data_IF_558033217294
#
_entry.id   IF_558033217294
#
_cell.length_a   1.000
_cell.length_b   1.000
_cell.length_c   1.000
_cell.angle_alpha   90.00
_cell.angle_beta   90.00
_cell.angle_gamma   90.00
#
_symmetry.space_group_name_H-M   'P 1'
#
loop_
_entity.id
_entity.type
_entity.pdbx_description
1 polymer ?
#
# COMPACT_ATOMS: atom_id res chain seq x y z
N UNK A 1 -34.86 44.16 27.98
CA UNK A 1 -33.63 43.97 27.64
C UNK A 1 -33.33 42.35 27.74
N UNK A 2 -34.79 41.65 27.52
CA UNK A 2 -33.69 40.01 27.96
C UNK A 2 -33.89 39.16 26.55
N UNK A 3 -33.91 40.12 25.33
CA UNK A 3 -33.82 39.23 23.88
C UNK A 3 -32.73 39.17 23.44
N UNK A 4 -31.82 40.51 23.96
CA UNK A 4 -30.60 40.67 23.11
C UNK A 4 -29.49 40.07 23.64
N UNK A 5 -29.77 39.18 24.87
CA UNK A 5 -28.89 38.28 25.64
C UNK A 5 -28.62 37.10 24.92
N UNK A 6 -30.19 36.84 24.58
CA UNK A 6 -30.17 35.07 24.02
C UNK A 6 -29.59 34.99 22.89
N UNK A 7 -29.24 35.77 21.80
CA UNK A 7 -28.96 35.91 20.38
C UNK A 7 -27.00 36.10 20.13
N UNK A 8 -26.43 36.50 21.44
CA UNK A 8 -25.17 36.51 21.72
C UNK A 8 -24.59 35.23 22.26
N UNK A 9 -25.26 34.12 23.23
CA UNK A 9 -25.15 33.12 23.36
C UNK A 9 -25.11 32.04 22.22
N UNK A 10 -26.11 32.02 21.56
CA UNK A 10 -26.24 31.27 20.55
C UNK A 10 -25.17 31.60 19.30
N UNK A 11 -24.98 32.71 18.96
CA UNK A 11 -24.16 32.66 18.35
C UNK A 11 -22.24 32.68 18.67
N UNK A 12 -22.30 32.21 19.71
CA UNK A 12 -21.02 31.81 20.36
C UNK A 12 -20.26 30.48 20.25
N UNK A 13 -21.57 29.48 20.12
CA UNK A 13 -21.58 28.18 20.40
C UNK A 13 -21.26 27.45 18.90
N UNK A 14 -21.76 28.55 17.99
CA UNK A 14 -21.36 27.95 16.39
C UNK A 14 -19.83 28.34 16.03
N UNK A 15 -19.33 28.86 16.72
CA UNK A 15 -18.05 28.65 16.25
C UNK A 15 -17.29 28.21 16.93
N UNK A 16 -16.91 27.18 17.44
CA UNK A 16 -16.70 25.62 18.01
C UNK A 16 -17.09 24.25 16.82
N UNK A 17 -17.51 25.21 15.89
CA UNK A 17 -17.73 23.67 14.46
C UNK A 17 -16.23 23.47 14.77
N UNK A 18 -15.38 21.82 14.84
CA UNK A 18 -14.51 21.62 15.09
C UNK A 18 -13.44 21.81 13.58
N UNK A 19 -12.62 22.86 13.32
CA UNK A 19 -11.46 22.60 12.15
C UNK A 19 -11.69 21.20 11.85
N UNK A 20 -11.86 20.48 11.12
CA UNK A 20 -11.92 18.81 10.49
C UNK A 20 -10.66 19.46 9.39
N UNK A 21 -9.35 18.93 9.94
CA UNK A 21 -7.92 18.84 8.57
C UNK A 21 -8.29 18.66 7.63
N UNK A 22 -8.63 19.55 6.49
CA UNK A 22 -8.39 19.08 5.12
C UNK A 22 -7.93 18.45 4.56
N UNK A 23 -7.62 17.37 4.12
CA UNK A 23 -6.78 16.06 3.56
C UNK A 23 -6.79 16.14 2.24
N UNK A 24 -6.65 16.46 0.83
CA UNK A 24 -6.40 16.58 -0.11
C UNK A 24 -5.11 15.76 -0.94
N UNK A 25 -6.34 14.29 -1.41
CA UNK A 25 -5.98 12.87 -1.63
C UNK A 25 -5.94 12.99 -3.30
N UNK A 26 -4.70 12.68 -3.76
CA UNK A 26 -4.46 12.36 -4.99
C UNK A 26 -3.85 11.23 -5.45
N UNK A 27 -4.70 10.06 -6.18
CA UNK A 27 -4.03 8.82 -6.67
C UNK A 27 -4.12 8.16 -8.02
N UNK A 28 -3.24 7.96 -8.14
CA UNK A 28 -3.11 7.51 -9.34
C UNK A 28 -2.16 5.83 -10.00
N UNK A 29 -2.87 4.99 -10.44
CA UNK A 29 -2.60 3.91 -10.68
C UNK A 29 -2.97 2.83 -11.98
N UNK A 30 -1.77 2.27 -12.45
CA UNK A 30 -1.52 1.87 -13.81
C UNK A 30 -1.23 0.56 -13.55
N UNK A 31 -2.06 -0.42 -14.47
CA UNK A 31 -1.89 -2.10 -14.48
C UNK A 31 -1.06 -2.20 -15.87
N UNK A 32 -0.82 -3.74 -15.82
CA UNK A 32 -0.95 -4.23 -16.75
C UNK A 32 -2.31 -4.78 -17.17
N UNK A 33 -2.64 -5.57 -18.35
CA UNK A 33 -3.91 -6.47 -18.28
C UNK A 33 -3.49 -8.06 -17.59
N UNK A 34 -4.35 -8.42 -16.72
CA UNK A 34 -4.36 -9.45 -16.71
C UNK A 34 -4.05 -10.50 -17.59
N UNK A 35 -3.03 -11.87 -17.05
CA UNK A 35 -2.83 -13.09 -17.99
C UNK A 35 -4.40 -13.23 -18.62
N UNK A 36 -4.26 -13.84 -19.99
CA UNK A 36 -6.08 -14.62 -20.26
C UNK A 36 -5.94 -16.45 -19.67
N UNK A 37 -4.17 -16.43 -19.04
CA UNK A 37 -4.38 -17.85 -18.66
C UNK A 37 -5.15 -17.44 -16.94
N UNK A 38 -5.22 -16.67 -16.57
CA UNK A 38 -5.90 -16.54 -14.93
C UNK A 38 -7.12 -15.92 -14.84
N UNK A 39 -7.83 -16.69 -13.75
CA UNK A 39 -9.12 -16.86 -13.56
C UNK A 39 -9.04 -15.55 -12.06
N UNK A 40 -9.49 -14.79 -11.74
CA UNK A 40 -9.12 -14.20 -10.80
C UNK A 40 -10.42 -14.63 -9.40
N UNK A 41 -10.93 -15.51 -9.76
CA UNK A 41 -11.69 -16.02 -8.87
C UNK A 41 -11.06 -16.92 -8.17
N UNK A 42 -10.04 -17.45 -8.48
CA UNK A 42 -8.91 -18.27 -7.66
C UNK A 42 -8.04 -17.63 -6.61
N UNK A 43 -8.41 -16.24 -6.47
CA UNK A 43 -7.99 -15.96 -5.08
C UNK A 43 -8.86 -16.07 -4.17
N UNK A 44 -10.14 -16.40 -4.72
CA UNK A 44 -10.94 -16.42 -3.52
C UNK A 44 -10.68 -17.93 -2.66
N UNK A 45 -10.16 -18.85 -3.33
CA UNK A 45 -10.13 -19.84 -2.80
C UNK A 45 -8.90 -20.59 -2.67
N UNK A 46 -7.96 -19.86 -2.99
CA UNK A 46 -6.09 -19.87 -2.52
C UNK A 46 -5.93 -18.85 -1.85
N UNK A 47 -5.43 -19.15 -0.70
CA UNK A 47 -4.27 -18.40 0.00
C UNK A 47 -3.42 -17.86 -1.15
N UNK A 48 -2.91 -16.86 -1.22
CA UNK A 48 -2.19 -15.86 -1.28
C UNK A 48 -0.86 -15.67 -0.36
N UNK A 49 0.07 -15.78 -0.88
CA UNK A 49 1.20 -15.61 -0.32
C UNK A 49 2.27 -14.36 -0.92
N UNK A 50 2.69 -13.80 0.56
CA UNK A 50 3.78 -12.28 0.19
C UNK A 50 4.90 -12.57 0.03
N UNK A 51 5.41 -12.33 -0.82
CA UNK A 51 7.45 -12.14 -0.32
C UNK A 51 7.46 -10.99 0.45
N UNK A 52 8.22 -10.96 1.35
CA UNK A 52 9.16 -9.34 1.38
C UNK A 52 9.17 -8.07 1.38
N UNK A 53 8.75 -7.51 1.17
CA UNK A 53 8.21 -6.11 0.79
C UNK A 53 9.76 -5.70 0.70
N UNK A 54 10.06 -5.04 -1.10
CA UNK A 54 11.20 -5.01 -2.10
C UNK A 54 11.33 -3.12 -1.66
N UNK A 55 12.38 -2.55 -0.90
CA UNK A 55 12.59 -1.29 -0.81
C UNK A 55 14.36 -1.06 -1.10
N UNK A 56 14.67 0.30 -1.17
CA UNK A 56 15.96 1.06 -1.63
C UNK A 56 16.31 1.02 -0.11
N UNK A 57 17.23 0.52 -0.07
CA UNK A 57 18.49 1.07 0.90
C UNK A 57 18.00 1.70 2.03
N UNK A 58 17.66 3.02 1.59
CA UNK A 58 17.24 4.25 2.69
C UNK A 58 15.80 3.80 3.04
N UNK A 59 14.79 3.12 2.37
CA UNK A 59 13.39 2.83 3.13
C UNK A 59 13.23 1.71 3.41
N UNK A 60 13.97 0.85 3.66
CA UNK A 60 14.07 -0.53 4.37
C UNK A 60 13.23 -0.52 5.55
N UNK A 61 13.17 0.42 6.82
CA UNK A 61 12.52 1.00 7.20
C UNK A 61 11.04 1.04 7.77
N UNK A 62 10.23 1.05 6.90
CA UNK A 62 8.98 1.28 6.48
C UNK A 62 8.49 -0.34 5.76
N UNK A 63 9.37 -1.22 5.45
CA UNK A 63 8.75 -2.16 5.41
C UNK A 63 7.72 -3.26 5.89
N UNK A 64 8.04 -2.96 7.26
CA UNK A 64 7.16 -3.73 8.56
C UNK A 64 5.30 -2.91 8.57
N UNK A 65 5.96 -1.13 8.54
CA UNK A 65 4.54 -0.63 7.88
C UNK A 65 3.36 -1.19 6.81
N UNK A 66 4.30 -0.94 5.60
CA UNK A 66 3.74 -1.51 4.29
C UNK A 66 3.06 -2.65 4.32
N UNK A 67 3.68 -3.52 4.18
CA UNK A 67 3.34 -4.98 4.89
C UNK A 67 2.43 -4.98 5.45
N UNK A 68 2.30 -4.57 6.84
CA UNK A 68 0.85 -4.14 7.32
C UNK A 68 -0.18 -4.21 7.03
N UNK A 69 -0.10 -3.17 5.59
CA UNK A 69 -1.46 -1.87 5.11
C UNK A 69 -1.40 -3.16 4.19
N UNK A 70 -0.64 -3.81 2.95
CA UNK A 70 -0.89 -4.56 2.17
C UNK A 70 -1.87 -5.41 2.48
N UNK A 71 -1.41 -6.42 3.53
CA UNK A 71 -2.41 -7.44 4.35
C UNK A 71 -3.89 -7.28 4.55
N UNK A 72 -4.00 -5.48 5.11
CA UNK A 72 -4.90 -5.33 5.32
C UNK A 72 -5.51 -4.45 4.22
N UNK A 73 -5.26 -4.06 3.19
CA UNK A 73 -5.79 -3.56 1.85
C UNK A 73 -6.48 -5.31 1.48
N UNK A 74 -5.66 -6.36 1.01
CA UNK A 74 -6.31 -8.27 0.83
C UNK A 74 -7.66 -8.10 1.32
N UNK A 75 -7.29 -7.60 3.12
CA UNK A 75 -8.74 -8.38 3.85
C UNK A 75 -9.52 -7.49 3.43
N UNK A 76 -9.12 -5.60 3.30
CA UNK A 76 -10.91 -5.24 2.76
C UNK A 76 -10.92 -5.24 0.88
N UNK A 77 -10.67 -5.65 0.63
CA UNK A 77 -10.98 -5.87 -0.98
C UNK A 77 -12.14 -6.68 -0.80
N UNK A 78 -12.71 -6.54 -2.09
CA UNK A 78 -14.44 -7.34 -2.32
C UNK A 78 -14.24 -7.67 -3.80
N UNK A 79 -14.02 -9.05 -3.74
CA UNK A 79 -14.34 -10.15 -2.85
C UNK A 79 -12.38 -9.83 -1.70
N UNK A 80 -12.73 -10.49 -0.31
CA UNK A 80 -12.05 -10.43 0.07
C UNK A 80 -10.06 -12.02 -0.33
N UNK A 81 -9.68 -11.11 0.06
CA UNK A 81 -8.08 -12.20 -0.31
C UNK A 81 -7.45 -12.97 0.76
N UNK A 82 -7.25 -13.83 0.80
CA UNK A 82 -6.75 -14.58 2.01
C UNK A 82 -5.14 -14.32 1.98
N UNK A 83 -4.42 -13.71 2.47
CA UNK A 83 -2.95 -13.62 2.30
C UNK A 83 -2.47 -14.59 3.46
N UNK A 84 -1.29 -14.98 2.90
CA UNK A 84 -0.05 -15.75 4.00
C UNK A 84 0.93 -14.39 4.07
N UNK A 85 0.56 -14.00 5.21
CA UNK A 85 1.75 -12.93 5.65
C UNK A 85 3.05 -13.24 5.67
N UNK A 86 3.54 -12.45 5.48
CA UNK A 86 5.59 -12.40 5.12
C UNK A 86 6.07 -13.17 6.54
N UNK A 87 5.30 -12.70 7.41
CA UNK A 87 6.04 -14.11 8.85
C UNK A 87 5.87 -15.00 8.57
N UNK A 88 4.73 -15.72 8.42
CA UNK A 88 4.12 -16.96 8.28
C UNK A 88 5.03 -17.26 7.40
N UNK A 89 5.10 -16.83 6.13
CA UNK A 89 5.79 -17.67 5.31
C UNK A 89 7.21 -17.83 5.84
N UNK A 90 7.66 -16.73 6.04
CA UNK A 90 9.44 -16.63 6.84
C UNK A 90 9.62 -17.79 7.67
N UNK A 91 8.19 -18.32 8.55
CA UNK A 91 8.35 -19.36 9.57
C UNK A 91 8.54 -20.83 8.79
N UNK A 92 7.35 -20.48 8.25
CA UNK A 92 7.12 -21.98 7.39
C UNK A 92 8.83 -22.28 6.48
N UNK A 93 9.47 -21.42 6.07
CA UNK A 93 10.32 -21.48 4.93
C UNK A 93 11.55 -21.68 5.45
N UNK A 94 11.51 -20.92 6.88
CA UNK A 94 13.20 -21.46 7.81
C UNK A 94 12.44 -23.09 8.46
N UNK A 95 11.10 -23.57 8.98
CA UNK A 95 11.01 -24.68 9.35
C UNK A 95 11.18 -25.62 8.47
N UNK A 96 11.03 -25.54 6.83
CA UNK A 96 11.35 -26.46 5.49
C UNK A 96 12.99 -26.35 5.07
N UNK A 97 13.39 -25.47 5.89
CA UNK A 97 14.95 -25.19 5.54
C UNK A 97 15.42 -24.63 3.86
N UNK A 98 14.42 -24.04 3.83
CA UNK A 98 14.34 -23.19 2.44
C UNK A 98 14.59 -21.59 2.59
N UNK A 99 15.36 -21.24 3.98
CA UNK A 99 15.51 -19.82 4.07
C UNK A 99 16.99 -18.98 3.26
N UNK A 100 17.57 -20.33 2.85
CA UNK A 100 18.71 -20.11 2.09
C UNK A 100 18.55 -19.72 0.61
N UNK A 101 17.56 -20.75 0.21
CA UNK A 101 17.02 -20.58 -1.67
C UNK A 101 15.90 -19.75 -1.44
N UNK A 102 15.10 -19.11 -0.42
CA UNK A 102 14.24 -17.81 -0.85
C UNK A 102 15.50 -16.63 -0.91
N UNK A 103 16.36 -16.48 0.00
CA UNK A 103 17.52 -15.47 -0.19
C UNK A 103 18.02 -15.63 -1.15
N UNK A 104 18.15 -16.39 -2.19
CA UNK A 104 19.17 -16.54 -3.26
C UNK A 104 18.02 -16.14 -4.33
N UNK A 105 16.91 -16.31 -4.09
CA UNK A 105 15.85 -16.10 -5.41
C UNK A 105 15.29 -14.01 -5.13
N UNK A 106 15.18 -13.62 -4.06
CA UNK A 106 14.73 -12.60 -3.60
C UNK A 106 16.19 -11.75 -4.31
N UNK A 107 17.74 -11.75 -3.78
CA UNK A 107 18.47 -11.39 -4.14
C UNK A 107 18.66 -11.75 -5.87
N UNK A 108 18.70 -12.86 -6.81
CA UNK A 108 18.20 -13.00 -7.89
C UNK A 108 17.60 -12.14 -8.24
N UNK A 109 16.31 -11.92 -7.81
CA UNK A 109 15.30 -11.26 -8.55
C UNK A 109 15.86 -9.30 -8.14
N UNK A 110 16.39 -8.64 -7.24
CA UNK A 110 16.95 -7.50 -7.18
C UNK A 110 18.08 -7.52 -8.16
N UNK A 111 18.82 -8.25 -8.80
CA UNK A 111 19.77 -8.32 -9.93
C UNK A 111 19.42 -8.02 -11.05
N UNK A 112 18.17 -9.18 -11.34
CA UNK A 112 17.84 -9.34 -13.00
C UNK A 112 16.31 -8.77 -13.43
N UNK A 113 15.38 -8.49 -12.27
CA UNK A 113 14.24 -8.63 -12.11
C UNK A 113 13.54 -9.72 -12.65
N UNK A 114 14.14 -10.65 -12.37
CA UNK A 114 13.46 -12.24 -12.72
C UNK A 114 13.26 -13.19 -11.57
N UNK A 115 12.16 -13.64 -11.07
CA UNK A 115 12.29 -14.85 -9.79
C UNK A 115 12.49 -16.03 -10.80
N UNK A 116 13.40 -16.73 -10.87
CA UNK A 116 13.59 -18.19 -10.98
C UNK A 116 12.83 -19.17 -10.78
N UNK A 117 12.48 -20.00 -11.57
CA UNK A 117 10.85 -20.48 -11.79
C UNK A 117 11.24 -21.58 -11.10
N UNK A 118 12.57 -23.02 -10.61
CA UNK A 118 12.20 -23.92 -10.07
C UNK A 118 12.38 -23.45 -8.19
N UNK A 119 12.97 -22.32 -7.72
CA UNK A 119 12.84 -21.46 -6.93
C UNK A 119 11.52 -21.36 -6.52
N UNK A 120 11.01 -20.77 -7.33
CA UNK A 120 9.48 -20.30 -6.89
C UNK A 120 8.49 -21.12 -6.99
N UNK A 121 8.73 -22.32 -7.80
CA UNK A 121 8.25 -23.76 -7.24
C UNK A 121 8.30 -23.90 -5.50
N UNK A 122 9.44 -24.50 -5.93
CA UNK A 122 9.69 -25.51 -4.68
C UNK A 122 9.36 -24.25 -2.88
N UNK A 123 9.35 -22.93 -3.23
CA UNK A 123 8.48 -22.31 -2.57
C UNK A 123 7.25 -22.00 -2.17
N UNK A 124 6.68 -22.02 -3.49
CA UNK A 124 5.00 -22.23 -3.62
C UNK A 124 4.52 -23.17 -3.24
N UNK A 125 5.26 -24.56 -3.51
CA UNK A 125 4.70 -25.80 -2.84
C UNK A 125 5.16 -26.40 -1.58
N UNK A 126 6.19 -25.71 -0.79
CA UNK A 126 6.50 -25.50 0.68
C UNK A 126 5.46 -24.72 1.47
N UNK A 127 4.62 -23.78 0.59
CA UNK A 127 3.96 -23.13 1.73
C UNK A 127 2.15 -23.10 1.13
N UNK A 128 1.79 -23.87 0.44
CA UNK A 128 0.32 -25.00 -0.13
C UNK A 128 -0.15 -23.44 -1.24
N UNK A 129 0.72 -22.34 -1.57
CA UNK A 129 0.14 -21.41 -2.42
C UNK A 129 0.58 -21.36 -3.65
N UNK A 130 -0.40 -21.22 -4.97
CA UNK A 130 -0.50 -21.33 -5.87
C UNK A 130 0.11 -19.50 -6.56
N UNK A 131 0.02 -18.84 -5.70
CA UNK A 131 -0.21 -17.29 -5.97
C UNK A 131 0.72 -16.12 -5.23
N UNK A 132 2.46 -15.62 -5.75
CA UNK A 132 2.26 -14.78 -4.81
C UNK A 132 2.30 -13.21 -5.22
N UNK A 133 2.33 -12.56 -4.10
CA UNK A 133 2.62 -11.03 -3.98
C UNK A 133 4.09 -11.34 -4.08
N UNK A 134 4.58 -10.01 -4.92
CA UNK A 134 5.92 -9.18 -4.17
C UNK A 134 5.79 -7.89 -4.19
N UNK A 135 5.80 -7.23 -3.57
CA UNK A 135 5.52 -5.94 -3.32
C UNK A 135 6.68 -5.22 -3.31
N UNK A 136 6.67 -3.91 -3.46
CA UNK A 136 8.27 -2.87 -3.84
C UNK A 136 7.24 -1.71 -3.34
N UNK A 137 8.30 -0.50 -2.48
CA UNK A 137 8.23 0.74 -2.40
C UNK A 137 9.11 1.26 -3.38
N UNK A 138 8.82 2.24 -4.31
CA UNK A 138 9.97 2.08 -5.44
C UNK A 138 9.87 4.03 -4.81
N UNK A 139 9.11 4.86 -4.35
CA UNK A 139 9.38 6.18 -3.28
C UNK A 139 9.03 6.24 -2.05
N UNK A 140 9.32 7.10 -1.14
CA UNK A 140 8.68 8.07 -0.15
C UNK A 140 9.17 9.23 -0.03
N UNK A 141 8.38 10.19 -0.30
CA UNK A 141 9.09 11.36 -0.21
C UNK A 141 7.98 12.49 0.79
N UNK A 142 9.03 12.98 1.58
CA UNK A 142 7.79 14.09 2.49
C UNK A 142 8.59 15.44 2.46
N UNK A 143 7.57 16.40 1.95
CA UNK A 143 7.91 18.06 1.87
C UNK A 143 6.88 18.65 2.93
N UNK A 144 7.83 19.76 3.52
CA UNK A 144 6.75 20.98 4.06
C UNK A 144 6.97 21.87 3.74
N UNK A 145 6.16 22.79 2.91
CA UNK A 145 5.79 23.65 2.43
C UNK A 145 5.27 24.98 2.88
N UNK A 146 6.36 25.83 3.62
CA UNK A 146 5.37 27.38 4.08
C UNK A 146 4.78 28.11 2.93
N UNK A 147 3.36 28.47 2.91
CA UNK A 147 2.10 29.06 2.31
C UNK A 147 2.27 30.25 2.70
N UNK A 148 2.58 30.49 3.88
CA UNK A 148 1.90 32.23 4.68
C UNK A 148 2.85 32.22 5.58
N UNK A 149 3.90 33.41 5.26
CA UNK A 149 4.91 33.83 6.38
C UNK A 149 4.46 35.29 6.35
N UNK A 150 4.59 35.65 7.34
CA UNK A 150 4.44 37.31 8.12
C UNK A 150 5.37 37.39 8.99
N UNK A 151 6.35 38.51 8.87
CA UNK A 151 7.22 39.05 9.75
C UNK A 151 8.01 37.92 10.64
N UNK A 152 8.56 37.08 9.91
CA UNK A 152 8.96 35.35 10.46
C UNK A 152 8.58 34.56 11.28
N UNK A 153 7.14 34.80 11.06
CA UNK A 153 6.08 34.17 12.05
C UNK A 153 5.76 32.71 10.49
N UNK A 154 5.81 31.62 10.60
CA UNK A 154 4.95 30.60 9.74
C UNK A 154 3.56 30.56 10.39
N UNK A 155 2.58 31.17 9.50
CA UNK A 155 1.37 31.26 9.93
C UNK A 155 0.40 29.62 9.01
N UNK A 156 0.61 29.27 7.72
CA UNK A 156 0.50 27.95 7.49
C UNK A 156 1.32 27.25 6.50
N UNK A 157 1.36 26.04 6.91
CA UNK A 157 1.88 25.08 6.42
C UNK A 157 1.41 23.83 5.82
N UNK A 158 2.07 23.11 4.39
CA UNK A 158 1.44 21.91 4.13
C UNK A 158 2.11 21.08 4.45
N UNK A 159 1.76 20.15 4.60
CA UNK A 159 2.61 18.67 4.69
C UNK A 159 2.25 17.85 3.37
N UNK A 160 3.55 17.42 2.28
CA UNK A 160 2.82 16.89 1.24
C UNK A 160 3.75 15.56 1.30
N UNK A 161 2.65 14.16 1.21
CA UNK A 161 3.28 13.12 1.54
C UNK A 161 3.48 12.63 0.14
N UNK A 162 4.36 11.87 -0.74
CA UNK A 162 4.07 11.15 -1.72
C UNK A 162 4.21 9.50 -1.68
N UNK A 163 3.86 8.78 -2.04
CA UNK A 163 4.15 7.36 -1.58
C UNK A 163 4.00 6.59 -3.20
N UNK A 164 5.06 6.26 -3.66
CA UNK A 164 4.62 5.48 -4.58
C UNK A 164 5.11 3.35 -4.60
N UNK A 165 4.04 3.30 -5.41
CA UNK A 165 4.11 1.57 -4.46
C UNK A 165 4.09 0.19 -5.50
N UNK A 166 4.74 -0.66 -6.07
CA UNK A 166 4.16 -1.37 -6.97
C UNK A 166 4.16 -2.83 -6.55
N UNK A 167 3.17 -4.07 -7.70
CA UNK A 167 2.99 -4.72 -7.05
C UNK A 167 2.68 -5.47 -8.10
N UNK A 168 3.74 -7.00 -8.06
CA UNK A 168 3.30 -7.93 -9.19
C UNK A 168 2.58 -9.24 -8.41
N UNK A 169 1.77 -9.84 -9.33
CA UNK A 169 1.18 -11.01 -8.99
C UNK A 169 2.09 -12.70 -9.73
N UNK A 170 2.46 -13.24 -9.29
CA UNK A 170 3.21 -14.54 -9.70
C UNK A 170 2.84 -15.72 -9.85
N UNK A 171 2.40 -16.62 -10.93
CA UNK A 171 2.27 -18.35 -10.23
C UNK A 171 3.41 -18.60 -10.52
N UNK A 172 3.86 -19.14 -8.93
CA UNK A 172 4.42 -20.21 -8.74
C UNK A 172 4.79 -21.78 -9.65
N UNK A 173 3.72 -21.89 -10.36
CA UNK A 173 3.62 -23.41 -10.78
C UNK A 173 4.22 -22.50 -12.21
N UNK A 174 3.98 -21.71 -13.01
CA UNK A 174 4.46 -21.13 -14.68
C UNK A 174 5.55 -20.58 -14.26
N UNK A 175 6.13 -19.95 -12.84
CA UNK A 175 7.18 -18.70 -13.12
C UNK A 175 6.69 -17.70 -13.93
N UNK A 176 5.31 -17.21 -14.19
CA UNK A 176 5.26 -15.86 -14.67
C UNK A 176 4.49 -15.00 -14.27
N UNK A 177 4.47 -14.28 -14.39
CA UNK A 177 3.94 -12.55 -14.03
C UNK A 177 2.48 -12.97 -14.46
N UNK A 178 1.51 -12.97 -13.77
CA UNK A 178 -0.05 -12.72 -14.10
C UNK A 178 -0.71 -11.37 -13.98
N UNK A 179 0.09 -10.37 -13.46
CA UNK A 179 -0.32 -8.86 -13.47
C UNK A 179 0.42 -8.23 -12.58
N UNK A 180 0.59 -7.30 -13.01
CA UNK A 180 1.37 -6.08 -12.06
C UNK A 180 0.69 -4.17 -12.45
N UNK A 181 0.50 -4.10 -11.28
CA UNK A 181 0.67 -2.46 -11.19
C UNK A 181 1.42 -1.87 -10.55
N UNK A 182 1.36 -0.62 -10.79
CA UNK A 182 2.23 0.54 -9.85
C UNK A 182 1.04 1.70 -9.36
N UNK A 183 1.19 2.44 -8.33
CA UNK A 183 0.80 3.41 -7.68
C UNK A 183 1.37 4.21 -7.33
N UNK A 184 0.83 5.82 -7.37
CA UNK A 184 1.44 6.94 -6.81
C UNK A 184 0.19 7.41 -5.96
N UNK A 185 0.49 7.94 -4.59
CA UNK A 185 -0.61 8.70 -3.84
C UNK A 185 -0.09 10.03 -3.18
N UNK A 186 -0.35 11.05 -3.33
CA UNK A 186 -0.22 12.36 -2.85
C UNK A 186 -1.02 12.53 -1.65
N UNK A 187 -0.75 13.24 -0.25
CA UNK A 187 -1.58 13.32 0.72
C UNK A 187 -1.16 14.62 0.94
N UNK A 188 -1.42 15.88 0.42
CA UNK A 188 -1.84 17.59 1.26
C UNK A 188 -2.40 17.61 1.90
N UNK A 189 -1.82 17.65 3.62
CA UNK A 189 -2.54 18.27 4.53
C UNK A 189 -2.54 20.18 4.64
N UNK A 190 -3.53 20.78 5.11
CA UNK A 190 -3.30 22.01 5.76
C UNK A 190 -2.96 21.69 6.97
N UNK A 191 -2.17 22.60 7.63
CA UNK A 191 -1.21 22.48 9.16
C UNK A 191 -1.57 24.22 9.75
N UNK A 192 -2.65 23.90 10.42
CA UNK A 192 -3.03 25.04 11.49
C UNK A 192 -2.81 24.51 12.64
N UNK A 193 -2.22 23.16 12.63
CA UNK A 193 -1.94 22.44 13.82
C UNK A 193 -0.71 21.20 13.84
N UNK A 194 0.33 21.52 13.98
CA UNK A 194 1.85 20.42 12.81
C UNK A 194 1.95 19.19 13.32
N UNK A 195 0.83 18.75 14.42
CA UNK A 195 0.34 17.13 15.07
C UNK A 195 -0.04 16.12 14.58
N UNK A 196 -1.05 16.45 13.15
CA UNK A 196 -1.74 15.89 12.79
C UNK A 196 -1.55 15.25 11.35
N UNK A 197 -0.33 14.32 11.50
CA UNK A 197 0.25 13.80 10.29
C UNK A 197 -0.72 12.50 10.23
N UNK A 198 -1.30 12.39 8.12
CA UNK A 198 -1.96 10.88 8.06
C UNK A 198 -1.03 9.74 7.98
N UNK A 199 -1.42 8.38 8.83
CA UNK A 199 -0.11 7.82 9.05
C UNK A 199 -0.08 7.33 7.84
N UNK A 200 1.17 6.44 7.90
CA UNK A 200 2.18 6.03 6.42
C UNK A 200 1.26 4.49 6.39
N UNK A 201 0.93 3.76 6.93
CA UNK A 201 -0.04 2.39 7.03
C UNK A 201 -1.30 2.94 6.76
N UNK A 202 -1.60 4.20 6.17
CA UNK A 202 -3.08 4.26 6.05
C UNK A 202 -3.04 4.41 4.74
N UNK A 203 -1.68 5.83 4.25
CA UNK A 203 -1.74 6.31 3.10
C UNK A 203 -1.38 4.51 2.48
N UNK A 204 -0.40 3.90 2.59
CA UNK A 204 0.00 2.42 1.94
C UNK A 204 -1.26 1.69 1.83
N UNK A 205 -1.96 1.34 2.83
CA UNK A 205 -3.29 0.98 2.86
C UNK A 205 -4.28 1.39 1.59
N UNK A 206 -4.69 2.83 1.30
CA UNK A 206 -5.72 2.99 0.37
C UNK A 206 -4.40 2.98 -1.01
N UNK A 207 -3.59 2.86 -1.29
CA UNK A 207 -2.92 2.86 -2.35
C UNK A 207 -2.93 1.15 -2.67
N UNK A 208 -2.68 0.40 -1.64
CA UNK A 208 -2.54 -0.94 -2.30
C UNK A 208 -4.26 -1.53 -2.40
N UNK A 209 -5.16 -0.89 -1.99
CA UNK A 209 -6.55 -1.50 -2.09
C UNK A 209 -7.05 -1.15 -3.65
N UNK A 210 -6.55 0.29 -4.04
CA UNK A 210 -7.04 0.47 -5.27
C UNK A 210 -6.52 0.08 -6.07
N UNK A 211 -4.86 -0.20 -6.17
CA UNK A 211 -4.21 -1.48 -7.00
C UNK A 211 -4.96 -2.65 -7.12
N UNK A 212 -5.35 -3.11 -6.09
CA UNK A 212 -6.41 -4.65 -6.22
C UNK A 212 -7.30 -4.44 -6.38
N UNK A 213 -8.31 -3.57 -5.73
CA UNK A 213 -10.03 -3.41 -6.21
C UNK A 213 -10.35 -3.01 -7.91
N UNK A 214 -9.40 -1.80 -7.98
CA UNK A 214 -10.00 -1.24 -9.51
C UNK A 214 -8.78 -1.88 -10.31
N UNK A 215 -7.71 -2.62 -10.33
CA UNK A 215 -6.84 -2.62 -11.31
C UNK A 215 -6.41 -4.69 -11.40
N UNK A 216 -6.61 -5.50 -10.22
CA UNK A 216 -6.76 -7.12 -10.08
C UNK A 216 -8.19 -7.36 -10.07
N UNK A 217 -9.08 -6.93 -9.21
CA UNK A 217 -10.37 -7.10 -9.09
C UNK A 217 -11.03 -7.10 -10.37
N UNK A 218 -11.17 -5.92 -10.19
CA UNK A 218 -12.26 -4.83 -11.48
C UNK A 218 -12.25 -4.56 -12.98
N UNK A 219 -10.91 -4.96 -12.85
CA UNK A 219 -10.08 -4.59 -13.93
C UNK A 219 -11.03 -4.74 -15.52
N UNK A 220 -11.74 -3.85 -16.18
CA UNK A 220 -12.32 -4.12 -17.22
C UNK A 220 -11.45 -4.47 -18.07
N UNK A 221 -12.04 -5.72 -18.80
CA UNK A 221 -11.92 -6.46 -19.98
C UNK A 221 -11.71 -5.34 -21.07
N UNK A 222 -10.84 -4.52 -21.57
CA UNK A 222 -11.00 -3.51 -22.75
C UNK A 222 -11.25 -4.40 -23.89
N UNK A 223 -12.28 -4.65 -24.05
CA UNK A 223 -12.96 -4.92 -25.50
C UNK A 223 -12.16 -4.37 -26.85
#
# INVERSE_FOLDING_TARGET
>A
MTLIRGAMLAFSLALFGGCTPLYLWDTHTTSTPRAQSFDVGELEREPVAAFGLLAPAGLQGFNPSLSHALFAALAEASPPIRGISTREMLNALNEKGLAAEYTELISGFARSGILEREGLQRIGSALGSRYMLLPGLAEYNQVIIDRLALSGWKLIQSRVITLRLWLQLWDTQSGRILWESAGEITVATELFSPERTVPLDEIAQKLWLRMIQDNLLEAKTRS
#
